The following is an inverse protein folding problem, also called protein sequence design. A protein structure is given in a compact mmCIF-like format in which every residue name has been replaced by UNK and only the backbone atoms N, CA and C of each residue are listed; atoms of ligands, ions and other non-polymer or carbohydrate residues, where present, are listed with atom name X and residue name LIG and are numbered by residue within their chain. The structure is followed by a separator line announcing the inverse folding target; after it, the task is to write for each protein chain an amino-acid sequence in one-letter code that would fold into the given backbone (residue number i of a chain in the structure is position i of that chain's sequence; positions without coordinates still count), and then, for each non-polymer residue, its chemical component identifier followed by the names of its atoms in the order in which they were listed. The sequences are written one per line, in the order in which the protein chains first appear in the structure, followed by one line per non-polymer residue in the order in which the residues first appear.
data_IF_870773789120
#
_entry.id   IF_870773789120
#
_cell.length_a   1.000
_cell.length_b   1.000
_cell.length_c   1.000
_cell.angle_alpha   90.00
_cell.angle_beta   90.00
_cell.angle_gamma   90.00
#
_symmetry.space_group_name_H-M   'P 1'
#
loop_
_entity.id
_entity.type
_entity.pdbx_description
1 polymer ?
#
# COMPACT_ATOMS: atom_id res chain seq x y z
N UNK A 1 -33.27 -25.59 13.00
CA UNK A 1 -33.17 -26.77 11.93
C UNK A 1 -33.21 -25.59 10.84
N UNK A 2 -32.84 -25.25 9.67
CA UNK A 2 -32.00 -24.10 9.22
C UNK A 2 -32.47 -23.32 7.85
N UNK A 3 -32.58 -22.11 7.15
CA UNK A 3 -32.06 -21.89 6.59
C UNK A 3 -30.63 -20.76 6.16
N UNK A 4 -29.24 -21.42 6.18
CA UNK A 4 -27.68 -20.70 6.18
C UNK A 4 -28.40 -20.27 4.88
N UNK A 5 -27.63 -18.46 4.81
CA UNK A 5 -27.11 -17.97 3.21
C UNK A 5 -25.43 -17.70 3.66
N UNK A 6 -25.12 -17.98 2.89
CA UNK A 6 -23.56 -17.55 3.19
C UNK A 6 -23.53 -16.21 2.63
N UNK A 7 -22.62 -15.23 3.03
CA UNK A 7 -22.44 -14.11 2.27
C UNK A 7 -20.67 -14.52 1.54
N UNK A 8 -21.10 -15.33 0.69
CA UNK A 8 -19.95 -15.51 -0.44
C UNK A 8 -19.98 -14.38 -1.36
N UNK A 9 -19.29 -13.60 -0.86
CA UNK A 9 -19.19 -12.19 -1.49
C UNK A 9 -17.88 -12.21 -2.54
N UNK A 10 -18.42 -12.39 -4.24
CA UNK A 10 -17.36 -12.91 -4.91
C UNK A 10 -16.02 -12.21 -4.89
N UNK A 11 -14.75 -12.12 -4.44
CA UNK A 11 -14.01 -11.27 -5.40
C UNK A 11 -13.83 -10.46 -6.43
N UNK A 12 -14.41 -9.23 -6.58
CA UNK A 12 -13.98 -8.20 -8.11
C UNK A 12 -12.85 -8.89 -8.61
N UNK A 13 -12.99 -9.72 -9.68
CA UNK A 13 -12.39 -9.66 -11.02
C UNK A 13 -12.11 -8.49 -11.42
N UNK A 14 -11.23 -7.97 -11.40
CA UNK A 14 -10.86 -6.58 -11.96
C UNK A 14 -9.16 -6.61 -11.90
N UNK A 15 -8.46 -6.93 -13.03
CA UNK A 15 -6.83 -6.77 -13.44
C UNK A 15 -6.31 -5.97 -12.37
N UNK A 16 -4.70 -7.03 -12.08
CA UNK A 16 -3.95 -6.55 -11.15
C UNK A 16 -3.07 -6.95 -11.67
N UNK A 17 -1.87 -5.76 -11.52
CA UNK A 17 -0.72 -5.23 -12.53
C UNK A 17 0.11 -5.04 -11.50
N UNK A 18 1.12 -6.11 -11.25
CA UNK A 18 2.40 -5.65 -10.47
C UNK A 18 3.34 -5.61 -11.32
N UNK A 19 4.11 -4.40 -11.28
CA UNK A 19 5.52 -4.93 -11.87
C UNK A 19 6.68 -5.27 -11.28
N UNK A 20 7.72 -5.87 -10.97
CA UNK A 20 8.99 -6.03 -10.02
C UNK A 20 10.06 -5.42 -10.79
N UNK A 21 10.76 -4.81 -10.21
CA UNK A 21 12.19 -4.26 -10.24
C UNK A 21 12.98 -4.90 -9.47
N UNK A 22 14.18 -5.75 -10.18
CA UNK A 22 15.34 -6.13 -8.95
C UNK A 22 16.35 -4.69 -9.44
N UNK A 23 16.84 -4.78 -8.06
CA UNK A 23 18.26 -3.74 -7.25
C UNK A 23 19.14 -4.72 -7.26
N UNK A 24 20.22 -4.79 -8.42
CA UNK A 24 21.12 -5.45 -7.95
C UNK A 24 22.81 -4.82 -8.04
N UNK A 25 23.05 -4.74 -6.14
CA UNK A 25 24.44 -4.16 -5.72
C UNK A 25 25.20 -5.07 -6.36
N UNK A 26 26.52 -4.45 -6.46
CA UNK A 26 27.43 -4.52 -7.27
C UNK A 26 28.50 -6.33 -6.58
N UNK A 27 28.98 -6.87 -7.54
CA UNK A 27 29.27 -8.44 -7.07
C UNK A 27 30.66 -8.45 -5.95
N UNK A 28 30.09 -9.25 -4.85
CA UNK A 28 31.23 -10.29 -4.24
C UNK A 28 29.78 -11.13 -3.81
N UNK A 29 30.46 -12.52 -3.67
CA UNK A 29 29.87 -13.79 -3.07
C UNK A 29 28.33 -14.16 -3.17
N UNK A 30 28.40 -15.45 -3.79
CA UNK A 30 27.50 -15.78 -4.43
C UNK A 30 26.53 -17.02 -3.21
N UNK A 31 26.71 -17.19 -2.48
CA UNK A 31 25.93 -17.79 -1.42
C UNK A 31 24.70 -17.39 -0.42
N UNK A 32 24.42 -15.80 0.15
CA UNK A 32 24.36 -15.13 0.97
C UNK A 32 23.87 -13.96 0.68
N UNK A 33 22.98 -13.71 -0.78
CA UNK A 33 22.40 -12.58 -1.33
C UNK A 33 20.72 -12.38 -1.40
N UNK A 34 20.69 -11.18 0.01
CA UNK A 34 19.26 -11.25 0.36
C UNK A 34 18.65 -10.37 -0.64
N UNK A 35 17.83 -10.67 -1.75
CA UNK A 35 17.30 -9.66 -2.99
C UNK A 35 16.36 -8.73 -2.00
N UNK A 36 16.11 -7.75 -3.11
CA UNK A 36 15.36 -6.64 -2.82
C UNK A 36 14.33 -6.61 -4.14
N UNK A 37 12.91 -7.14 -4.06
CA UNK A 37 12.30 -6.52 -4.65
C UNK A 37 10.98 -5.34 -4.50
N UNK A 38 10.95 -4.39 -5.62
CA UNK A 38 10.30 -3.36 -5.14
C UNK A 38 9.23 -4.05 -5.90
N UNK A 39 7.68 -3.64 -5.42
CA UNK A 39 7.10 -4.03 -6.07
C UNK A 39 5.48 -2.39 -6.03
N UNK A 40 4.99 -2.25 -7.17
CA UNK A 40 4.50 -1.04 -7.39
C UNK A 40 3.48 -1.67 -7.37
N UNK A 41 2.15 -1.43 -6.84
CA UNK A 41 1.05 -1.40 -7.12
C UNK A 41 -0.04 -0.47 -7.98
N UNK A 42 -0.71 -0.69 -9.41
CA UNK A 42 -1.13 -0.04 -9.82
C UNK A 42 -2.64 0.07 -9.66
N UNK A 43 -3.49 0.81 -9.81
CA UNK A 43 -5.11 0.41 -9.61
C UNK A 43 -5.24 1.05 -11.03
N UNK A 44 -6.02 0.15 -11.84
CA UNK A 44 -6.66 0.80 -13.21
C UNK A 44 -7.88 0.94 -12.87
N UNK A 45 -9.11 1.80 -13.18
CA UNK A 45 -10.51 2.02 -13.30
C UNK A 45 -11.01 1.31 -15.20
N UNK A 46 -11.77 0.29 -15.50
CA UNK A 46 -11.98 0.45 -16.07
C UNK A 46 -13.66 1.47 -16.68
N UNK A 47 -13.22 2.61 -16.87
CA UNK A 47 -13.89 3.68 -16.90
C UNK A 47 -14.59 3.32 -18.63
N UNK A 48 -15.95 2.58 -18.61
CA UNK A 48 -16.86 2.79 -20.15
C UNK A 48 -16.86 4.43 -20.19
N UNK A 49 -16.36 4.19 -21.25
CA UNK A 49 -16.35 5.55 -22.10
C UNK A 49 -17.38 5.73 -22.76
N UNK A 50 -18.30 6.75 -22.09
CA UNK A 50 -19.78 7.13 -22.61
C UNK A 50 -19.64 7.34 -23.42
N UNK A 51 -20.15 6.16 -24.30
CA UNK A 51 -20.33 6.76 -26.12
C UNK A 51 -21.68 8.27 -25.68
N UNK A 52 -21.67 9.59 -26.10
CA UNK A 52 -22.18 10.04 -26.24
C UNK A 52 -22.53 9.99 -28.18
N UNK A 53 -23.21 9.23 -28.38
CA UNK A 53 -23.93 9.75 -29.73
C UNK A 53 -25.25 9.57 -29.73
N UNK A 54 -25.97 10.59 -29.54
CA UNK A 54 -27.21 11.27 -29.86
C UNK A 54 -28.29 10.57 -31.23
N UNK A 55 -29.26 10.17 -31.09
CA UNK A 55 -30.28 9.91 -32.07
C UNK A 55 -30.38 8.75 -32.28
N UNK A 56 -31.64 7.83 -33.04
CA UNK A 56 -32.84 8.02 -33.82
C UNK A 56 -33.68 6.79 -33.40
N UNK A 57 -34.93 6.92 -32.75
CA UNK A 57 -36.08 6.05 -32.70
C UNK A 57 -36.27 4.64 -33.35
N UNK A 58 -36.76 3.69 -32.43
CA UNK A 58 -37.93 3.20 -32.46
C UNK A 58 -37.99 2.01 -32.75
N UNK A 59 -38.70 1.28 -31.86
CA UNK A 59 -39.58 -0.47 -31.86
C UNK A 59 -38.89 -0.82 -30.57
N UNK A 60 -40.02 -1.37 -30.08
CA UNK A 60 -40.46 -2.45 -28.94
C UNK A 60 -39.09 -3.28 -28.20
N UNK A 61 -39.58 -3.13 -26.30
CA UNK A 61 -39.40 -3.88 -25.51
C UNK A 61 -38.45 -5.20 -25.48
N UNK A 62 -37.03 -5.15 -24.80
CA UNK A 62 -36.74 -5.60 -23.98
C UNK A 62 -36.19 -4.75 -22.63
N UNK A 63 -36.54 -4.37 -22.01
CA UNK A 63 -36.48 -3.49 -20.46
C UNK A 63 -35.51 -4.27 -19.65
N UNK A 64 -34.53 -4.73 -19.93
CA UNK A 64 -33.64 -4.91 -19.19
C UNK A 64 -32.77 -3.97 -18.14
N UNK A 65 -33.80 -3.59 -16.78
CA UNK A 65 -32.93 -2.53 -15.82
C UNK A 65 -31.46 -3.32 -15.37
N UNK A 66 -30.64 -2.56 -16.14
CA UNK A 66 -28.93 -2.80 -15.46
C UNK A 66 -29.20 -2.07 -14.94
N UNK A 67 -29.13 -2.47 -13.16
CA UNK A 67 -28.74 -1.53 -12.23
C UNK A 67 -28.05 -0.27 -12.77
N UNK A 68 -28.47 1.00 -12.72
CA UNK A 68 -27.92 2.20 -13.31
C UNK A 68 -27.03 2.40 -11.41
N UNK A 69 -26.20 1.63 -11.12
CA UNK A 69 -25.26 2.08 -10.24
C UNK A 69 -24.34 2.95 -10.40
N UNK A 70 -24.86 4.40 -10.04
CA UNK A 70 -24.47 5.71 -10.00
C UNK A 70 -23.61 5.66 -8.85
N UNK A 71 -22.26 4.36 -9.03
CA UNK A 71 -21.46 3.90 -8.04
C UNK A 71 -20.77 5.74 -7.98
N UNK A 72 -20.84 5.84 -6.12
CA UNK A 72 -20.53 7.71 -6.43
C UNK A 72 -18.90 7.45 -6.19
N UNK A 73 -18.34 8.50 -7.00
CA UNK A 73 -16.95 8.76 -6.60
C UNK A 73 -16.49 8.39 -5.10
N UNK A 74 -17.11 8.11 -4.19
CA UNK A 74 -16.42 7.77 -2.67
C UNK A 74 -16.48 6.42 -2.87
N UNK A 75 -18.10 5.43 -3.34
CA UNK A 75 -17.38 4.29 -3.54
C UNK A 75 -16.98 3.59 -4.01
N UNK A 76 -16.17 4.00 -5.13
CA UNK A 76 -14.74 3.73 -6.03
C UNK A 76 -13.29 4.27 -5.14
N UNK A 77 -13.61 5.04 -4.49
CA UNK A 77 -12.69 5.18 -3.68
C UNK A 77 -12.15 4.19 -2.52
N UNK A 78 -13.64 4.18 -1.78
CA UNK A 78 -13.51 2.67 -0.53
C UNK A 78 -12.70 1.81 -1.12
N UNK A 79 -13.10 1.79 -2.51
CA UNK A 79 -12.83 0.12 -3.25
C UNK A 79 -11.17 0.05 -3.85
N UNK A 80 -10.62 1.21 -4.00
CA UNK A 80 -9.45 1.42 -4.42
C UNK A 80 -8.32 1.61 -3.12
N UNK A 81 -8.62 1.86 -2.23
CA UNK A 81 -7.45 1.16 -0.92
C UNK A 81 -7.50 0.01 -0.31
N UNK A 82 -8.58 -1.01 -0.37
CA UNK A 82 -8.71 -2.37 0.21
C UNK A 82 -8.00 -2.81 -0.83
N UNK A 83 -7.36 -2.72 -2.23
CA UNK A 83 -6.88 -3.95 -3.07
C UNK A 83 -5.56 -3.51 -2.79
N UNK A 84 -5.05 -2.41 -2.42
CA UNK A 84 -3.55 -2.05 -1.73
C UNK A 84 -3.46 -3.16 -0.86
N UNK A 85 -3.82 -3.26 0.30
CA UNK A 85 -3.75 -4.34 1.43
C UNK A 85 -3.90 -5.64 0.91
N UNK A 86 -5.03 -5.80 0.17
CA UNK A 86 -5.42 -6.98 -0.56
C UNK A 86 -4.42 -7.67 -1.48
N UNK A 87 -3.69 -6.43 -2.30
CA UNK A 87 -2.74 -7.03 -3.35
C UNK A 87 -1.33 -7.44 -2.65
N UNK A 88 -0.89 -6.84 -1.70
CA UNK A 88 -0.20 -7.15 -0.72
C UNK A 88 -0.15 -8.34 0.12
N UNK A 89 -1.19 -8.61 0.52
CA UNK A 89 -1.70 -10.36 1.17
C UNK A 89 -1.52 -11.28 0.46
N UNK A 90 -2.09 -11.12 -1.16
CA UNK A 90 -1.81 -12.11 -1.74
C UNK A 90 -1.07 -12.46 -2.99
N UNK A 91 -0.31 -11.82 -2.73
CA UNK A 91 1.31 -11.49 -3.16
C UNK A 91 2.59 -11.74 -2.05
N UNK A 92 2.12 -11.91 -0.95
CA UNK A 92 2.87 -12.38 0.02
C UNK A 92 2.38 -13.76 0.56
N UNK A 93 0.96 -14.13 0.07
CA UNK A 93 0.94 -15.65 0.21
C UNK A 93 1.16 -16.61 -0.97
N UNK A 94 1.57 -15.98 -2.28
CA UNK A 94 2.53 -16.69 -3.12
C UNK A 94 3.62 -16.98 -3.30
N UNK A 95 4.12 -16.09 -2.28
CA UNK A 95 5.52 -16.39 -1.91
C UNK A 95 5.96 -17.29 -0.52
N UNK A 96 5.14 -17.16 0.35
CA UNK A 96 5.12 -17.96 1.74
C UNK A 96 4.85 -19.74 0.59
N UNK A 97 4.25 -19.35 -0.43
CA UNK A 97 3.95 -21.06 -0.86
C UNK A 97 4.93 -21.51 -1.36
N UNK A 98 5.69 -20.49 -2.13
CA UNK A 98 7.24 -20.94 -2.93
C UNK A 98 8.33 -21.00 -1.58
N UNK A 99 8.37 -20.51 -0.73
CA UNK A 99 9.35 -21.41 0.21
C UNK A 99 9.00 -22.10 0.98
N UNK A 100 7.87 -22.87 0.99
CA UNK A 100 7.64 -24.42 1.38
C UNK A 100 7.81 -25.59 0.21
N UNK A 101 8.38 -24.74 -0.72
CA UNK A 101 9.17 -25.48 -1.76
C UNK A 101 10.79 -25.51 -1.71
N UNK A 102 11.34 -25.42 -0.70
CA UNK A 102 12.70 -25.35 -0.38
C UNK A 102 13.75 -24.22 -0.99
N UNK A 103 13.57 -23.24 -1.67
CA UNK A 103 14.57 -22.22 -2.79
C UNK A 103 14.98 -21.24 -1.50
N UNK A 104 16.18 -21.68 -0.54
CA UNK A 104 16.46 -20.63 0.55
C UNK A 104 16.88 -19.29 -0.59
N UNK A 105 16.79 -18.85 -0.96
CA UNK A 105 17.11 -17.53 -1.87
C UNK A 105 15.78 -16.54 -1.64
N UNK A 106 15.56 -15.89 -0.74
CA UNK A 106 14.64 -14.79 -0.32
C UNK A 106 14.86 -13.60 -0.74
N UNK A 107 13.55 -12.57 -1.05
CA UNK A 107 13.92 -11.20 -1.77
C UNK A 107 12.89 -10.70 -0.29
N UNK A 108 13.48 -9.39 0.46
CA UNK A 108 12.37 -8.60 1.31
C UNK A 108 11.96 -7.93 -0.51
N UNK A 109 10.71 -7.58 0.40
CA UNK A 109 9.67 -6.81 -0.94
C UNK A 109 9.33 -5.29 0.56
N UNK A 110 9.70 -4.22 -0.57
CA UNK A 110 9.49 -2.86 -0.53
C UNK A 110 7.69 -2.53 -1.66
N UNK A 111 6.70 -2.56 -0.85
CA UNK A 111 5.72 -2.11 -1.44
C UNK A 111 5.21 -0.88 -1.56
N UNK A 112 4.75 -0.36 -2.52
CA UNK A 112 4.32 1.11 -2.74
C UNK A 112 3.28 1.40 -3.57
N UNK A 113 2.65 2.26 -3.41
CA UNK A 113 1.18 2.81 -4.39
C UNK A 113 2.17 3.63 -5.46
N UNK A 114 1.82 3.36 -6.91
CA UNK A 114 2.13 4.13 -8.16
C UNK A 114 2.20 5.56 -8.08
N UNK A 115 1.99 6.37 -6.92
CA UNK A 115 2.69 7.92 -6.61
C UNK A 115 3.60 8.38 -6.11
N UNK A 116 4.52 7.04 -5.80
CA UNK A 116 5.37 7.26 -5.13
C UNK A 116 6.83 6.87 -5.84
N UNK A 117 7.78 7.99 -5.57
CA UNK A 117 9.17 7.31 -6.71
C UNK A 117 10.10 7.32 -5.61
N UNK A 118 11.14 5.88 -5.90
CA UNK A 118 12.16 5.88 -5.38
C UNK A 118 13.45 6.97 -5.51
N UNK A 119 13.76 7.79 -4.89
CA UNK A 119 15.10 8.41 -5.41
C UNK A 119 16.69 8.21 -4.70
N UNK A 120 16.28 6.95 -3.68
CA UNK A 120 17.75 6.33 -3.05
C UNK A 120 17.47 5.28 -2.63
N UNK A 121 18.79 4.63 -2.30
CA UNK A 121 18.37 2.73 -2.25
C UNK A 121 17.63 2.87 -0.69
N UNK A 122 16.68 2.58 -0.77
CA UNK A 122 15.45 1.76 0.04
C UNK A 122 16.04 0.64 0.87
N UNK A 123 16.88 -0.48 -0.06
CA UNK A 123 17.19 -1.71 0.32
C UNK A 123 18.65 -1.56 1.61
N UNK A 124 18.93 -0.62 2.23
CA UNK A 124 19.44 0.08 3.51
C UNK A 124 18.75 0.05 4.52
N UNK A 125 17.30 -0.45 4.54
CA UNK A 125 16.35 -0.38 5.77
C UNK A 125 16.74 -1.64 6.21
N UNK A 126 16.92 -2.85 5.31
CA UNK A 126 16.72 -4.16 5.74
C UNK A 126 18.29 -4.85 6.49
N UNK A 127 19.30 -3.61 6.17
CA UNK A 127 20.67 -3.86 6.53
C UNK A 127 20.26 -2.76 8.02
N UNK A 128 20.10 -1.73 7.93
CA UNK A 128 20.10 -0.97 9.07
C UNK A 128 19.27 -1.18 10.23
N UNK A 129 18.35 -2.13 9.88
CA UNK A 129 17.38 -2.29 10.85
C UNK A 129 17.14 -3.99 10.49
N UNK A 130 17.66 -5.16 11.21
CA UNK A 130 17.73 -6.13 11.01
C UNK A 130 16.30 -7.22 11.42
N UNK A 131 16.31 -6.11 12.84
CA UNK A 131 14.56 -7.09 13.66
C UNK A 131 13.22 -6.26 13.54
N UNK A 132 13.25 -6.95 12.25
CA UNK A 132 11.35 -5.82 12.36
C UNK A 132 10.86 -7.61 11.08
N UNK A 133 9.58 -7.55 11.06
CA UNK A 133 8.37 -8.42 10.25
C UNK A 133 8.41 -7.57 8.96
N UNK A 134 7.64 -6.34 9.46
CA UNK A 134 7.43 -5.06 8.45
C UNK A 134 7.74 -3.42 8.98
N UNK A 135 7.46 -2.80 8.27
CA UNK A 135 8.01 -1.37 7.93
C UNK A 135 6.58 -0.29 7.54
N UNK A 136 6.10 0.28 8.41
CA UNK A 136 5.21 1.42 8.15
C UNK A 136 6.04 2.89 8.65
N UNK A 137 5.06 3.82 7.41
CA UNK A 137 5.71 4.74 7.67
C UNK A 137 4.94 5.94 8.43
N UNK A 138 5.44 7.10 8.75
CA UNK A 138 4.68 7.74 9.93
C UNK A 138 4.81 9.04 10.07
N UNK A 139 4.18 10.19 10.92
CA UNK A 139 4.43 11.26 10.36
C UNK A 139 3.94 12.34 11.90
N UNK A 140 4.05 13.24 12.06
CA UNK A 140 3.55 14.46 12.99
C UNK A 140 2.28 14.75 12.91
N UNK A 141 1.37 13.79 12.85
CA UNK A 141 -0.07 14.38 12.49
C UNK A 141 -1.16 13.46 13.21
N UNK A 142 -1.47 14.02 14.33
CA UNK A 142 -2.57 13.78 15.32
C UNK A 142 -3.72 13.17 15.11
N UNK A 143 -3.90 13.53 13.70
CA UNK A 143 -5.29 12.63 13.06
C UNK A 143 -5.04 11.44 12.17
N UNK A 144 -4.19 11.20 11.96
CA UNK A 144 -3.57 10.57 10.20
C UNK A 144 -2.09 10.66 10.35
N UNK A 145 -1.37 9.93 11.57
CA UNK A 145 -0.10 9.72 12.12
C UNK A 145 0.30 8.67 10.77
N UNK A 146 0.13 7.61 10.12
CA UNK A 146 -0.04 6.42 9.33
C UNK A 146 -0.21 6.67 8.02
N UNK A 147 1.00 6.66 7.02
CA UNK A 147 0.07 6.57 6.13
C UNK A 147 0.99 5.25 5.39
N UNK A 148 -0.41 4.99 4.33
CA UNK A 148 0.02 3.47 4.27
C UNK A 148 0.24 3.27 2.34
N UNK A 149 0.62 4.68 1.36
CA UNK A 149 1.25 3.76 0.51
C UNK A 149 2.81 3.52 0.35
N UNK A 150 3.00 3.26 1.27
CA UNK A 150 4.52 2.06 2.35
C UNK A 150 4.46 1.10 2.82
N UNK A 151 4.47 -0.12 2.68
CA UNK A 151 5.01 -1.12 3.46
C UNK A 151 5.99 -1.84 2.70
N UNK A 152 7.37 -1.92 3.89
CA UNK A 152 8.44 -3.06 3.54
C UNK A 152 7.95 -4.26 4.23
N UNK A 153 8.51 -5.40 3.55
CA UNK A 153 8.32 -6.44 4.43
C UNK A 153 9.68 -7.51 4.42
N UNK A 154 9.87 -7.82 5.56
CA UNK A 154 11.18 -8.95 5.60
C UNK A 154 10.72 -10.40 4.68
N UNK A 155 11.36 -10.65 3.86
CA UNK A 155 11.15 -11.70 3.17
C UNK A 155 11.35 -13.27 3.98
N UNK A 156 12.14 -13.21 4.85
CA UNK A 156 12.11 -14.76 5.64
C UNK A 156 10.32 -15.25 6.00
N UNK A 157 10.30 -16.55 5.90
CA UNK A 157 8.97 -17.24 5.94
C UNK A 157 7.99 -16.72 7.30
N UNK A 158 8.83 -16.55 8.25
CA UNK A 158 8.22 -15.69 9.57
C UNK A 158 8.20 -14.55 9.15
N UNK A 159 8.90 -13.44 8.89
CA UNK A 159 8.52 -12.03 8.13
C UNK A 159 7.12 -12.26 7.22
N UNK A 160 7.19 -12.86 6.41
CA UNK A 160 6.15 -12.90 5.82
C UNK A 160 4.63 -13.37 6.32
N UNK A 161 5.22 -14.61 7.17
CA UNK A 161 3.73 -14.78 7.34
C UNK A 161 3.31 -13.42 9.15
N UNK A 162 4.31 -13.18 9.74
CA UNK A 162 3.65 -12.00 10.97
C UNK A 162 3.32 -10.81 10.20
N UNK A 163 3.92 -10.25 8.57
CA UNK A 163 3.25 -9.47 7.88
C UNK A 163 1.85 -9.62 7.38
N UNK A 164 1.69 -10.84 6.99
CA UNK A 164 0.21 -11.21 6.32
C UNK A 164 -0.96 -11.23 7.69
N UNK A 165 -0.61 -11.46 9.01
CA UNK A 165 -1.32 -11.45 10.13
C UNK A 165 -1.96 -10.52 10.51
N UNK A 166 -0.96 -9.03 10.70
CA UNK A 166 -0.77 -7.94 10.91
C UNK A 166 -1.70 -6.88 10.08
N UNK A 167 -1.78 -7.58 8.31
CA UNK A 167 -2.26 -6.98 7.25
C UNK A 167 -4.07 -7.23 7.15
N UNK A 168 -3.81 -8.57 7.98
CA UNK A 168 -5.24 -8.99 8.20
C UNK A 168 -6.18 -8.35 9.49
N UNK A 169 -5.56 -8.57 10.48
CA UNK A 169 -5.82 -7.45 11.64
C UNK A 169 -6.25 -5.92 10.94
N UNK A 170 -5.60 -5.31 10.25
CA UNK A 170 -5.97 -4.22 9.34
C UNK A 170 -7.52 -4.02 8.91
N UNK A 171 -7.33 -4.92 7.87
CA UNK A 171 -8.80 -5.41 6.96
C UNK A 171 -9.84 -5.66 7.61
N UNK A 172 -9.39 -6.39 9.04
CA UNK A 172 -10.49 -6.29 9.85
C UNK A 172 -11.40 -5.50 10.38
N UNK A 173 -10.59 -4.44 11.01
CA UNK A 173 -10.66 -3.35 11.33
C UNK A 173 -11.16 -2.61 10.95
N UNK A 174 -10.85 -2.83 9.25
CA UNK A 174 -11.54 -1.86 7.90
C UNK A 174 -12.58 -2.16 8.25
N UNK A 175 -13.09 -3.44 7.87
CA UNK A 175 -13.91 -4.10 7.62
C UNK A 175 -15.14 -3.63 8.36
N UNK A 176 -14.79 -4.04 9.54
CA UNK A 176 -15.95 -3.43 10.88
C UNK A 176 -16.21 -2.58 11.41
N UNK A 177 -15.29 -0.92 11.54
CA UNK A 177 -15.12 0.01 11.39
C UNK A 177 -15.40 1.36 10.19
N UNK A 178 -14.59 1.07 9.27
CA UNK A 178 -14.61 2.04 7.77
C UNK A 178 -14.78 1.73 6.92
N UNK A 179 -15.73 0.69 6.90
CA UNK A 179 -15.97 0.28 5.69
C UNK A 179 -17.24 1.19 5.32
N UNK A 180 -18.19 1.77 5.96
CA UNK A 180 -19.04 2.48 5.75
C UNK A 180 -18.71 4.25 5.93
N UNK A 181 -17.44 4.55 6.10
CA UNK A 181 -16.75 5.68 6.12
C UNK A 181 -17.12 6.28 4.85
N UNK A 182 -17.73 7.29 4.58
CA UNK A 182 -17.79 8.14 3.11
C UNK A 182 -16.66 8.85 2.99
N UNK A 183 -15.35 8.65 3.81
CA UNK A 183 -14.22 9.60 3.49
C UNK A 183 -13.30 8.62 3.13
N UNK A 184 -12.23 9.34 2.19
CA UNK A 184 -11.38 9.00 1.70
C UNK A 184 -9.54 8.31 2.00
N UNK A 185 -9.89 7.79 3.30
CA UNK A 185 -8.80 7.65 4.69
C UNK A 185 -8.80 6.54 5.04
N UNK A 186 -9.67 5.66 4.72
CA UNK A 186 -10.27 4.20 5.70
C UNK A 186 -9.29 3.40 6.25
N UNK A 187 -8.24 3.12 4.67
CA UNK A 187 -6.94 2.20 5.42
C UNK A 187 -6.60 2.83 6.29
N UNK A 188 -5.75 4.27 6.14
CA UNK A 188 -5.19 5.22 7.22
C UNK A 188 -5.42 5.05 8.62
N UNK A 189 -6.63 5.23 8.80
CA UNK A 189 -7.28 4.79 9.75
C UNK A 189 -7.45 3.48 10.43
N UNK A 190 -7.62 2.92 9.74
CA UNK A 190 -7.32 1.29 9.85
C UNK A 190 -6.17 1.42 10.63
N UNK A 191 -5.41 1.36 9.74
CA UNK A 191 -3.76 0.94 10.72
C UNK A 191 -3.19 2.01 11.93
N UNK A 192 -3.77 3.17 11.65
CA UNK A 192 -4.01 4.06 12.64
C UNK A 192 -4.73 3.27 14.25
N UNK A 193 -5.89 2.61 13.66
CA UNK A 193 -6.72 2.52 14.71
C UNK A 193 -5.59 0.95 15.70
N UNK A 194 -5.34 0.09 14.66
CA UNK A 194 -4.49 -1.41 15.10
C UNK A 194 -3.37 -1.07 15.91
N UNK A 195 -2.86 0.20 15.10
CA UNK A 195 -1.35 0.56 15.93
C UNK A 195 -1.46 1.30 16.98
N UNK A 196 -2.26 2.29 17.68
CA UNK A 196 -3.12 2.85 18.94
C UNK A 196 -3.07 2.19 19.55
N UNK A 197 -4.40 0.90 19.69
CA UNK A 197 -4.90 0.00 19.99
C UNK A 197 -3.45 -0.46 21.08
N UNK A 198 -2.51 -0.76 20.25
CA UNK A 198 -1.47 -2.06 20.85
C UNK A 198 -0.27 -1.35 21.46
N UNK A 199 -0.30 -0.01 20.72
CA UNK A 199 1.16 0.96 20.99
C UNK A 199 0.51 2.39 21.49
N UNK A 200 0.26 2.53 22.68
CA UNK A 200 -0.59 3.64 23.13
C UNK A 200 0.76 4.90 23.45
N UNK A 201 1.61 4.25 23.25
CA UNK A 201 3.14 5.32 23.18
C UNK A 201 3.52 5.64 22.22
N UNK A 202 3.17 4.91 21.20
CA UNK A 202 3.13 5.62 19.27
C UNK A 202 3.16 6.74 19.31
N UNK A 203 2.02 7.43 19.64
CA UNK A 203 1.36 8.77 19.24
C UNK A 203 2.61 9.78 20.00
N UNK A 204 3.15 9.60 21.05
CA UNK A 204 4.62 10.91 21.50
C UNK A 204 5.77 10.39 20.88
N UNK A 205 6.01 9.20 20.09
CA UNK A 205 7.35 8.59 18.98
C UNK A 205 6.70 9.55 17.83
N UNK A 206 6.06 9.46 17.71
CA UNK A 206 5.43 10.22 16.12
C UNK A 206 5.86 11.44 16.30
N UNK A 207 5.86 12.32 17.13
CA UNK A 207 6.87 13.34 16.82
C UNK A 207 7.97 13.68 17.05
N UNK A 208 8.15 12.67 17.04
CA UNK A 208 9.77 12.18 16.89
C UNK A 208 10.12 12.01 15.69
N UNK A 209 11.19 12.31 14.34
CA UNK A 209 11.56 12.27 13.13
C UNK A 209 12.79 11.22 13.42
N UNK A 210 11.94 10.01 14.15
CA UNK A 210 13.13 9.04 14.13
C UNK A 210 12.55 7.54 13.80
N UNK A 211 13.28 6.80 13.16
CA UNK A 211 13.10 5.37 13.23
C UNK A 211 12.42 4.71 14.45
N UNK A 212 11.42 4.19 14.96
CA UNK A 212 11.10 3.26 16.47
C UNK A 212 10.58 2.09 15.78
N UNK A 213 11.01 1.06 16.68
CA UNK A 213 10.11 -0.33 16.75
C UNK A 213 9.23 -0.40 17.86
N UNK A 214 7.96 -1.09 17.42
CA UNK A 214 7.04 -1.88 18.44
C UNK A 214 6.53 -3.02 18.06
N UNK A 215 6.33 -3.82 19.26
CA UNK A 215 5.24 -5.49 18.79
C UNK A 215 3.71 -5.19 18.84
N UNK A 216 3.07 -6.02 18.11
CA UNK A 216 1.63 -5.77 18.02
C UNK A 216 1.13 -7.33 17.63
N UNK A 217 0.97 -8.16 18.77
CA UNK A 217 0.27 -9.08 18.64
C UNK A 217 1.37 -10.23 18.12
N UNK A 218 2.78 -10.13 18.63
CA UNK A 218 3.82 -10.85 18.46
C UNK A 218 4.53 -10.50 17.02
N UNK A 219 3.99 -9.79 16.21
CA UNK A 219 4.46 -8.86 15.73
C UNK A 219 5.68 -8.10 15.59
N UNK A 220 6.72 -7.86 15.68
CA UNK A 220 7.58 -6.48 15.34
C UNK A 220 7.35 -5.28 14.11
N UNK A 221 7.00 -4.39 14.48
CA UNK A 221 6.74 -3.66 13.32
C UNK A 221 7.77 -2.30 13.38
N UNK A 222 8.86 -2.05 12.16
CA UNK A 222 9.14 -1.08 12.18
C UNK A 222 8.57 0.57 11.89
N UNK A 223 8.52 1.62 12.59
CA UNK A 223 8.12 2.98 11.95
C UNK A 223 9.10 4.18 11.48
N UNK A 224 8.89 4.08 10.13
CA UNK A 224 10.15 4.74 9.29
C UNK A 224 9.55 6.40 9.20
N UNK A 225 10.14 7.42 9.46
CA UNK A 225 9.69 8.74 9.52
C UNK A 225 9.20 8.90 7.67
N UNK A 226 8.07 9.58 7.38
CA UNK A 226 8.12 10.38 6.34
C UNK A 226 8.83 10.86 5.87
N UNK A 227 9.41 12.14 6.78
CA UNK A 227 10.64 12.80 6.63
C UNK A 227 11.69 12.22 5.04
N UNK A 228 12.22 10.69 5.43
CA UNK A 228 13.07 9.79 5.15
C UNK A 228 11.88 9.19 3.65
N UNK A 229 11.69 8.36 4.16
CA UNK A 229 10.70 6.80 3.74
C UNK A 229 9.72 7.68 2.42
N UNK A 230 8.74 8.44 2.84
CA UNK A 230 7.74 8.56 2.63
C UNK A 230 7.33 9.97 2.04
N UNK A 231 8.28 11.11 1.52
CA UNK A 231 8.46 12.67 1.53
C UNK A 231 7.29 12.89 0.50
N UNK A 232 5.93 13.90 1.59
CA UNK A 232 5.58 14.50 0.38
C UNK A 232 5.73 15.79 0.20
N UNK A 233 6.02 16.49 -0.55
CA UNK A 233 6.34 18.11 -0.83
C UNK A 233 5.50 18.93 0.33
N UNK A 234 5.41 19.80 0.97
CA UNK A 234 4.61 20.74 1.76
C UNK A 234 3.59 21.45 0.36
N UNK A 235 2.15 21.58 0.89
CA UNK A 235 1.17 22.21 0.14
C UNK A 235 1.67 23.95 -0.34
N UNK A 236 1.30 24.36 -1.17
CA UNK A 236 1.80 25.46 -1.89
C UNK A 236 3.49 25.67 -1.96
N UNK A 237 4.00 24.70 -1.42
CA UNK A 237 5.56 24.44 -1.93
C UNK A 237 5.91 24.40 -3.38
N UNK A 238 6.88 24.86 -3.74
CA UNK A 238 7.24 24.06 -5.76
C UNK A 238 7.38 22.60 -5.30
N UNK A 239 7.78 21.99 -6.38
CA UNK A 239 7.45 20.34 -6.18
C UNK A 239 8.47 19.67 -5.68
N UNK A 240 9.69 20.55 -5.12
CA UNK A 240 11.20 20.10 -4.77
C UNK A 240 11.62 21.09 -4.02
N UNK A 241 11.02 21.87 -3.37
CA UNK A 241 10.98 23.02 -2.56
C UNK A 241 11.41 22.57 -1.42
N UNK A 242 12.52 22.74 -0.10
CA UNK A 242 12.42 21.94 0.41
C UNK A 242 12.61 20.58 1.06
N UNK A 243 13.08 19.71 0.00
CA UNK A 243 13.07 18.46 -0.37
C UNK A 243 14.59 18.11 0.55
N UNK A 244 14.44 17.38 1.53
CA UNK A 244 15.73 16.69 2.20
C UNK A 244 16.38 16.68 1.48
N UNK A 245 17.98 16.61 1.97
CA UNK A 245 18.90 15.84 0.83
C UNK A 245 18.85 14.21 1.42
N UNK A 246 17.89 13.57 2.75
CA UNK A 246 18.21 12.17 2.95
C UNK A 246 16.86 11.18 2.44
N UNK A 247 15.81 11.54 1.71
CA UNK A 247 14.75 11.40 1.39
C UNK A 247 15.15 10.26 0.53
N UNK A 248 14.73 9.20 0.50
CA UNK A 248 14.76 8.24 -0.09
C UNK A 248 13.67 7.54 -1.10
N UNK A 249 12.54 8.30 -0.46
CA UNK A 249 11.20 8.09 -1.83
C UNK A 249 10.33 9.16 -1.35
N UNK A 250 9.94 9.58 -2.81
CA UNK A 250 8.66 10.79 -2.62
C UNK A 250 7.44 10.34 -2.94
N UNK A 251 6.26 10.59 -2.05
CA UNK A 251 4.82 10.84 -2.72
C UNK A 251 4.45 11.72 -3.24
N UNK A 252 3.71 11.29 -4.21
CA UNK A 252 3.02 12.61 -4.98
C UNK A 252 1.64 12.32 -5.04
N UNK A 253 1.09 13.61 -4.40
CA UNK A 253 -0.16 13.65 -3.66
C UNK A 253 -1.20 14.46 -4.71
N UNK A 254 -2.38 13.99 -4.81
CA UNK A 254 -2.78 15.32 -5.39
C UNK A 254 -2.67 15.38 -7.06
N UNK A 255 -3.08 17.16 -7.06
CA UNK A 255 -3.16 17.75 -8.19
C UNK A 255 -1.40 17.15 -9.15
N UNK A 256 -0.23 16.61 -8.14
CA UNK A 256 1.32 16.48 -8.77
C UNK A 256 1.29 15.15 -9.24
N UNK A 257 0.33 14.19 -8.89
CA UNK A 257 -0.04 12.57 -9.79
C UNK A 257 0.78 13.03 -11.35
N UNK A 258 0.14 13.81 -11.85
CA UNK A 258 0.40 14.10 -13.51
C UNK A 258 1.52 14.30 -13.42
N UNK A 259 2.71 14.85 -12.45
CA UNK A 259 4.17 14.97 -13.14
C UNK A 259 4.91 14.01 -12.53
N UNK A 260 4.68 12.96 -12.53
CA UNK A 260 5.20 11.52 -12.27
C UNK A 260 5.14 10.82 -13.81
N UNK A 261 3.56 11.13 -14.42
CA UNK A 261 3.55 10.86 -15.63
C UNK A 261 3.97 11.40 -17.14
N UNK A 262 4.54 13.02 -16.84
CA UNK A 262 5.30 14.11 -17.21
C UNK A 262 6.71 13.66 -17.57
N UNK A 263 7.28 12.94 -16.91
CA UNK A 263 8.54 12.63 -16.31
C UNK A 263 9.24 13.06 -15.41
N UNK A 264 9.68 11.98 -14.11
CA UNK A 264 10.72 12.26 -13.14
C UNK A 264 11.94 12.13 -13.95
N UNK A 265 12.24 11.75 -15.47
CA UNK A 265 13.22 11.78 -16.38
C UNK A 265 14.15 13.03 -16.93
N UNK A 266 13.74 14.40 -16.51
CA UNK A 266 14.39 15.46 -16.87
C UNK A 266 14.87 15.86 -15.26
N UNK A 267 14.87 15.72 -14.55
CA UNK A 267 15.61 16.18 -13.19
C UNK A 267 16.37 15.11 -12.51
N UNK A 268 17.22 13.62 -12.55
CA UNK A 268 17.65 13.39 -12.15
C UNK A 268 19.17 13.05 -13.39
#
# INVERSE_FOLDING_TARGET
MPRHFPPYVSPVSGLRAVKKIHSSSSQQNLQTRDGISFVTVYTIYNSSIGSDSSRIHDGSSELVTVANSSDSIAERSVAILNVFIDVIQAFLEGRLQEHSKGLRIYSHYIFAVSDIAVVDDLGNIFHKYPDFHLALTFRNNKYQPLKSGFVAVRGTADGIYRAKIFLEEVLNVYSLKFMKASRMLGDQLALAWVVKSHLPFAPRKFSMHEAFSGEINGVSILFLPCSVYNWTPPEGAGQFHGMPLDVQAIHFKGSRKRLKLAGVLEFL
#
